data_IF_388073502526
#
_entry.id   IF_388073502526
#
_cell.length_a   1.000
_cell.length_b   1.000
_cell.length_c   1.000
_cell.angle_alpha   90.00
_cell.angle_beta   90.00
_cell.angle_gamma   90.00
#
_symmetry.space_group_name_H-M   'P 1'
#
loop_
_entity.id
_entity.type
_entity.pdbx_description
1 polymer ?
#
# COMPACT_ATOMS: atom_id res chain seq x y z
N UNK A 1 -23.08 -22.90 1.69
CA UNK A 1 -21.45 -22.61 1.62
C UNK A 1 -21.72 -21.54 2.44
N UNK A 2 -21.49 -21.16 3.36
CA UNK A 2 -21.00 -19.77 4.45
C UNK A 2 -19.57 -19.23 3.71
N UNK A 3 -19.69 -17.96 3.05
CA UNK A 3 -18.54 -17.28 2.80
C UNK A 3 -17.92 -16.92 3.51
N UNK A 4 -16.64 -17.13 3.39
CA UNK A 4 -15.47 -17.42 4.48
C UNK A 4 -15.48 -15.82 4.70
N UNK A 5 -15.47 -15.82 6.05
CA UNK A 5 -15.48 -13.90 6.68
C UNK A 5 -13.71 -14.03 6.07
N UNK A 6 -13.92 -12.38 5.40
CA UNK A 6 -12.47 -12.48 4.88
C UNK A 6 -11.48 -11.73 6.00
N UNK A 7 -10.55 -12.16 6.27
CA UNK A 7 -9.81 -11.29 7.40
C UNK A 7 -9.87 -9.93 7.15
N UNK A 8 -9.76 -8.79 7.41
CA UNK A 8 -9.30 -7.33 7.74
C UNK A 8 -7.99 -7.34 7.51
N UNK A 9 -7.21 -6.28 7.34
CA UNK A 9 -5.85 -5.92 7.54
C UNK A 9 -6.18 -4.48 7.50
N UNK A 10 -5.92 -3.77 8.22
CA UNK A 10 -5.26 -2.04 8.42
C UNK A 10 -4.08 -1.84 8.49
N UNK A 11 -3.02 -1.05 6.96
CA UNK A 11 -1.79 -0.50 7.20
C UNK A 11 -1.94 1.03 7.46
N UNK A 12 -1.28 1.28 8.29
CA UNK A 12 -1.29 2.88 8.53
C UNK A 12 -0.09 3.20 8.12
N UNK A 13 0.56 3.61 7.05
CA UNK A 13 1.69 4.44 7.11
C UNK A 13 1.46 6.14 7.16
N UNK A 14 2.46 6.28 8.13
CA UNK A 14 2.46 7.58 8.52
C UNK A 14 4.15 8.58 8.20
N UNK A 15 5.05 7.61 7.42
CA UNK A 15 6.59 8.12 6.97
C UNK A 15 6.25 8.15 5.60
N UNK A 16 7.28 9.07 5.18
CA UNK A 16 7.47 9.88 4.18
C UNK A 16 8.55 8.45 3.43
N UNK A 17 8.32 8.77 1.65
CA UNK A 17 8.50 7.28 0.87
C UNK A 17 10.14 8.13 0.42
N UNK A 18 11.24 7.25 0.36
CA UNK A 18 12.29 7.34 -0.46
C UNK A 18 13.40 7.87 0.76
N UNK A 19 13.07 7.88 1.77
CA UNK A 19 14.00 8.44 3.15
C UNK A 19 14.40 7.42 3.85
N UNK A 20 13.84 6.45 3.80
CA UNK A 20 13.92 5.06 5.01
C UNK A 20 13.14 4.14 4.02
N UNK A 21 13.07 2.56 4.52
CA UNK A 21 12.44 1.45 4.21
C UNK A 21 11.02 1.24 4.44
N UNK A 22 10.60 1.92 5.33
CA UNK A 22 9.46 1.78 6.58
C UNK A 22 7.88 1.67 5.12
N UNK A 23 7.63 3.02 4.65
CA UNK A 23 6.71 3.29 3.87
C UNK A 23 6.29 1.76 2.21
N UNK A 24 8.13 1.70 1.93
CA UNK A 24 8.28 0.90 1.04
C UNK A 24 7.72 -0.59 1.72
N UNK A 25 8.32 -1.04 2.58
CA UNK A 25 7.80 -2.07 3.26
C UNK A 25 6.52 -2.56 3.84
N UNK A 26 6.31 -1.78 4.63
CA UNK A 26 4.90 -1.69 4.97
C UNK A 26 3.35 -2.23 2.97
N UNK A 27 3.70 -1.25 1.96
CA UNK A 27 2.91 -1.30 0.78
C UNK A 27 3.57 -2.92 0.02
N UNK A 28 4.91 -2.94 0.54
CA UNK A 28 5.41 -4.66 0.01
C UNK A 28 4.45 -5.56 0.54
N UNK A 29 4.34 -5.55 2.16
CA UNK A 29 3.82 -6.52 2.63
C UNK A 29 1.80 -6.61 1.95
N UNK A 30 1.08 -5.28 2.19
CA UNK A 30 -0.17 -5.00 1.69
C UNK A 30 -0.47 -5.36 0.30
N UNK A 31 0.99 -5.39 -0.43
CA UNK A 31 0.32 -6.18 -2.20
C UNK A 31 0.69 -7.39 -1.83
N UNK A 32 1.42 -8.44 -1.20
CA UNK A 32 1.38 -9.32 -0.33
C UNK A 32 0.15 -10.01 -0.29
N UNK A 33 -0.59 -9.39 0.81
CA UNK A 33 -1.68 -9.75 1.29
C UNK A 33 -2.90 -9.89 -0.10
N UNK A 34 -3.01 -8.63 -0.58
CA UNK A 34 -4.38 -8.42 -1.16
C UNK A 34 -4.29 -9.25 -2.32
N UNK A 35 -2.93 -9.89 -2.52
CA UNK A 35 -3.71 -11.05 -3.66
C UNK A 35 -4.34 -12.21 -3.41
N UNK A 36 -4.37 -12.18 -1.88
CA UNK A 36 -5.26 -13.26 -1.01
C UNK A 36 -6.40 -13.06 -1.22
N UNK A 37 -7.52 -14.38 -1.59
CA UNK A 37 -8.79 -13.85 -1.85
C UNK A 37 -9.70 -13.31 -0.01
N UNK A 38 -9.33 -14.23 0.70
CA UNK A 38 -9.61 -14.52 1.92
C UNK A 38 -9.37 -12.88 2.66
N UNK A 39 -8.27 -12.02 1.68
CA UNK A 39 -8.19 -10.87 2.66
C UNK A 39 -8.51 -10.09 2.13
N UNK A 40 -9.21 -9.08 3.18
CA UNK A 40 -9.64 -7.48 2.55
C UNK A 40 -8.44 -6.59 3.37
N UNK A 41 -7.82 -5.27 2.53
CA UNK A 41 -6.64 -4.90 3.06
C UNK A 41 -7.07 -3.17 2.78
N UNK A 42 -6.49 -3.06 3.79
CA UNK A 42 -6.83 -1.27 3.96
C UNK A 42 -5.16 -0.70 4.20
N UNK A 43 -5.32 0.27 3.22
CA UNK A 43 -4.14 1.26 3.29
C UNK A 43 -4.56 2.62 3.74
N UNK A 44 -4.25 2.64 4.83
CA UNK A 44 -4.46 4.45 5.36
C UNK A 44 -3.00 5.47 5.56
N UNK A 45 -2.78 6.13 4.57
CA UNK A 45 -1.86 7.18 4.66
C UNK A 45 -2.07 8.82 5.72
N UNK A 46 -1.16 8.81 6.38
CA UNK A 46 -1.02 9.81 7.32
C UNK A 46 -0.28 10.78 7.80
N UNK A 47 -0.14 11.53 7.98
CA UNK A 47 1.33 12.71 8.16
C UNK A 47 2.50 12.74 7.06
N UNK A 48 3.24 12.35 7.27
CA UNK A 48 4.30 12.39 6.24
C UNK A 48 4.03 11.15 4.98
N UNK A 49 3.16 10.25 5.42
CA UNK A 49 3.13 9.20 4.22
C UNK A 49 2.33 9.24 3.68
N UNK A 50 1.12 10.64 3.58
CA UNK A 50 0.55 11.29 2.56
C UNK A 50 1.79 11.31 1.04
N UNK A 51 2.73 11.67 1.08
CA UNK A 51 3.78 12.24 0.00
C UNK A 51 3.88 10.95 -0.66
N UNK A 52 3.40 9.58 -0.25
CA UNK A 52 3.34 8.27 -0.79
C UNK A 52 2.59 8.35 -2.17
N UNK A 53 1.39 9.01 -2.05
CA UNK A 53 0.50 9.42 -3.00
C UNK A 53 0.35 10.38 -3.80
N UNK A 54 1.89 11.54 -3.89
CA UNK A 54 1.69 11.90 -4.78
C UNK A 54 2.43 11.59 -6.20
N UNK A 55 1.78 11.86 -7.19
CA UNK A 55 1.33 11.47 -8.59
C UNK A 55 2.50 12.07 -9.27
N UNK A 56 3.31 11.43 -10.72
CA UNK A 56 4.34 11.63 -11.50
C UNK A 56 5.39 11.19 -10.81
N UNK A 57 5.71 10.28 -9.80
CA UNK A 57 6.84 9.89 -9.01
C UNK A 57 7.85 9.35 -9.86
N UNK A 58 8.62 9.68 -10.26
CA UNK A 58 10.19 9.66 -10.93
C UNK A 58 11.14 9.21 -10.37
N UNK A 59 11.88 7.89 -10.47
CA UNK A 59 12.10 6.64 -9.62
C UNK A 59 13.94 6.40 -10.43
N UNK A 60 15.05 6.38 -10.22
CA UNK A 60 15.98 5.88 -10.95
C UNK A 60 15.48 4.32 -11.67
N UNK A 61 15.99 3.94 -12.83
CA UNK A 61 15.73 2.94 -13.26
C UNK A 61 15.83 1.42 -12.11
N UNK A 62 14.94 0.54 -12.01
CA UNK A 62 15.59 -0.42 -11.03
C UNK A 62 15.11 -0.22 -9.61
N UNK A 63 15.31 1.08 -9.11
CA UNK A 63 14.47 1.34 -8.07
C UNK A 63 12.65 1.73 -8.24
N UNK A 64 12.50 0.96 -6.78
CA UNK A 64 10.68 0.91 -6.48
C UNK A 64 9.70 2.21 -7.03
N UNK A 65 8.60 2.09 -6.99
CA UNK A 65 7.93 3.31 -6.85
C UNK A 65 6.32 3.17 -6.12
N UNK A 66 6.55 3.64 -5.41
CA UNK A 66 5.63 3.97 -4.29
C UNK A 66 4.57 3.99 -4.92
N UNK A 67 4.32 5.17 -6.05
CA UNK A 67 2.28 5.67 -6.82
C UNK A 67 2.35 4.14 -7.35
N UNK A 68 3.14 3.44 -7.95
CA UNK A 68 3.17 2.20 -8.74
C UNK A 68 2.48 0.99 -7.94
N UNK A 69 2.95 1.23 -7.22
CA UNK A 69 2.75 0.51 -5.37
C UNK A 69 1.15 0.52 -4.74
N UNK A 70 1.00 1.60 -4.51
CA UNK A 70 -0.18 2.26 -4.55
C UNK A 70 -1.45 2.05 -5.48
N UNK A 71 -1.03 1.95 -7.13
CA UNK A 71 -2.34 1.84 -7.64
C UNK A 71 -2.18 0.41 -7.56
N UNK A 72 -1.15 -0.57 -7.93
CA UNK A 72 -1.46 -1.83 -7.55
C UNK A 72 -2.68 -2.15 -6.24
N UNK A 73 -2.51 -1.60 -5.41
CA UNK A 73 -3.29 -1.60 -4.39
C UNK A 73 -4.97 -1.16 -4.43
N UNK A 74 -5.04 0.10 -4.81
CA UNK A 74 -6.14 0.38 -5.19
C UNK A 74 -6.91 -0.10 -5.94
N UNK A 75 -6.26 -0.92 -7.00
CA UNK A 75 -6.62 -2.26 -7.90
C UNK A 75 -7.96 -3.53 -7.24
N UNK A 76 -7.42 -3.86 -5.90
CA UNK A 76 -8.00 -4.74 -5.21
C UNK A 76 -8.25 -4.78 -3.80
N UNK A 77 -7.79 -3.54 -3.27
CA UNK A 77 -8.17 -3.14 -2.05
C UNK A 77 -8.32 -1.30 -1.94
N UNK A 78 -8.60 -0.87 -0.89
CA UNK A 78 -8.49 0.39 -0.68
C UNK A 78 -7.54 0.93 -0.29
N UNK A 79 -7.35 2.31 -0.86
CA UNK A 79 -6.07 3.44 -0.27
C UNK A 79 -6.83 4.51 0.37
N UNK A 80 -6.74 5.40 0.97
CA UNK A 80 -7.09 6.41 1.79
C UNK A 80 -5.87 7.32 2.14
N UNK A 81 -6.08 8.42 2.33
CA UNK A 81 -5.59 9.77 2.91
C UNK A 81 -6.50 10.74 3.98
#
# INVERSE_FOLDING_TARGET
MTALEKASYLFIVNDSPYGNERSYNALRLAINLVKRPEAHVQVFLMGDGVNCAISGQKTPEGYYNVERMLKSLAQRGEVAT
#
